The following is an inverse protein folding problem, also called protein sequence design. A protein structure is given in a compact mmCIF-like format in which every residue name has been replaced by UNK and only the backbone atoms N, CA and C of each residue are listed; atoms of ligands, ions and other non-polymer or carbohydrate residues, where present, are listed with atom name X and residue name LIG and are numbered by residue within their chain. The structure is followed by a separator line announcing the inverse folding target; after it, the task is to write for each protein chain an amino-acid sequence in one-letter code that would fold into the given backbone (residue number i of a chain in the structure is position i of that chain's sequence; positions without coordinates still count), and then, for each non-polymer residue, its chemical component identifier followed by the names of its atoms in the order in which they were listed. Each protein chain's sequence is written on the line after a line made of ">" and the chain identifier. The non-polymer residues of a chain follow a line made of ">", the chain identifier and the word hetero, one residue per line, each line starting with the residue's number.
data_IF_070520713669
#
_entry.id   IF_070520713669
#
_cell.length_a   1.000
_cell.length_b   1.000
_cell.length_c   1.000
_cell.angle_alpha   90.00
_cell.angle_beta   90.00
_cell.angle_gamma   90.00
#
_symmetry.space_group_name_H-M   'P 1'
#
loop_
_entity.id
_entity.type
_entity.pdbx_description
1 polymer ?
#
# COMPACT_ATOMS: atom_id res chain seq x y z
N UNK A 1 40.14 -1.21 -9.34
CA UNK A 1 38.52 -2.16 -8.75
C UNK A 1 37.66 -1.58 -9.92
N UNK A 2 37.09 -2.49 -10.22
CA UNK A 2 36.20 -2.61 -11.39
C UNK A 2 35.19 -2.29 -11.09
N UNK A 3 34.50 -1.08 -11.99
CA UNK A 3 33.17 -0.49 -11.90
C UNK A 3 31.91 -1.54 -11.19
N UNK A 4 31.27 -1.67 -10.69
CA UNK A 4 30.24 -2.22 -10.63
C UNK A 4 28.96 -1.72 -11.63
N UNK A 5 29.38 -0.71 -12.21
CA UNK A 5 28.22 -0.13 -13.52
C UNK A 5 29.07 -0.40 -14.45
N UNK A 6 29.56 -0.93 -14.91
CA UNK A 6 30.26 -1.46 -16.57
C UNK A 6 29.23 -1.80 -17.31
N UNK A 7 29.13 -0.97 -18.33
CA UNK A 7 28.04 -0.70 -19.36
C UNK A 7 26.64 -0.41 -19.38
N UNK A 8 26.39 -0.02 -18.30
CA UNK A 8 25.53 0.57 -18.14
C UNK A 8 25.25 2.44 -18.53
N UNK A 9 24.29 2.29 -19.16
CA UNK A 9 24.05 3.54 -20.55
C UNK A 9 23.31 4.28 -19.64
N UNK A 10 23.30 5.33 -19.42
CA UNK A 10 22.83 6.65 -18.56
C UNK A 10 22.47 7.61 -19.24
N UNK A 11 21.04 8.51 -19.46
CA UNK A 11 20.89 9.48 -20.01
C UNK A 11 20.83 10.70 -18.55
N UNK A 12 21.27 11.61 -19.14
CA UNK A 12 20.80 13.12 -18.42
C UNK A 12 20.05 13.71 -18.81
N UNK A 13 19.02 14.40 -18.44
CA UNK A 13 17.88 15.42 -18.63
C UNK A 13 17.63 16.85 -17.63
N UNK A 14 18.59 18.02 -17.83
CA UNK A 14 17.99 19.26 -16.95
C UNK A 14 18.19 20.36 -17.72
N UNK A 15 17.74 21.47 -17.57
CA UNK A 15 17.64 22.07 -18.30
C UNK A 15 18.54 23.64 -18.17
N UNK A 16 19.56 23.42 -16.88
CA UNK A 16 20.61 23.51 -16.56
C UNK A 16 21.95 22.94 -16.79
N UNK A 17 22.33 24.02 -18.23
CA UNK A 17 23.83 23.31 -18.72
C UNK A 17 25.05 22.69 -17.73
N UNK A 18 24.76 23.39 -16.49
CA UNK A 18 26.04 23.70 -15.62
C UNK A 18 25.26 22.09 -14.52
N UNK A 19 24.09 22.13 -14.57
CA UNK A 19 23.43 20.97 -14.14
C UNK A 19 24.03 19.34 -14.47
N UNK A 20 23.50 19.54 -15.78
CA UNK A 20 24.16 18.07 -16.59
C UNK A 20 25.62 18.08 -17.26
N UNK A 21 26.43 19.03 -17.27
CA UNK A 21 27.95 18.84 -17.04
C UNK A 21 28.50 18.13 -15.24
N UNK A 22 27.65 18.79 -14.31
CA UNK A 22 28.08 18.04 -12.96
C UNK A 22 27.74 16.76 -12.90
N UNK A 23 26.33 16.54 -13.20
CA UNK A 23 26.05 15.03 -13.25
C UNK A 23 27.07 13.80 -13.89
N UNK A 24 27.15 14.55 -15.22
CA UNK A 24 27.75 13.86 -16.20
C UNK A 24 29.56 13.60 -15.02
N UNK A 25 30.38 14.62 -14.30
CA UNK A 25 31.36 14.68 -13.86
C UNK A 25 30.99 13.71 -12.78
N UNK A 26 29.80 13.62 -12.01
CA UNK A 26 29.70 12.66 -10.89
C UNK A 26 29.90 11.34 -11.10
N UNK A 27 29.07 10.88 -12.58
CA UNK A 27 28.83 9.73 -13.15
C UNK A 27 29.73 9.22 -13.68
N UNK A 28 30.90 9.85 -14.24
CA UNK A 28 32.26 9.35 -14.57
C UNK A 28 33.25 9.39 -13.09
N UNK A 29 33.49 9.76 -12.23
CA UNK A 29 33.40 8.95 -10.88
C UNK A 29 33.21 7.85 -10.88
N UNK A 30 31.89 7.51 -10.58
CA UNK A 30 31.63 6.43 -10.64
C UNK A 30 31.60 4.88 -12.12
N UNK A 31 32.29 5.76 -13.11
CA UNK A 31 32.80 4.75 -13.81
C UNK A 31 31.65 4.81 -14.89
N UNK A 32 30.84 5.78 -15.06
CA UNK A 32 29.72 5.38 -16.23
C UNK A 32 29.58 6.59 -16.91
N UNK A 33 29.76 6.27 -18.69
CA UNK A 33 29.85 7.04 -19.40
C UNK A 33 27.88 7.29 -19.62
N UNK A 34 27.71 9.19 -19.96
CA UNK A 34 26.77 9.94 -20.35
C UNK A 34 26.40 9.20 -21.92
N UNK A 35 25.63 8.50 -22.28
CA UNK A 35 25.11 8.53 -23.90
C UNK A 35 24.45 9.07 -24.35
N UNK A 36 23.38 10.47 -23.48
CA UNK A 36 23.22 11.42 -23.99
C UNK A 36 22.49 12.18 -23.21
N UNK A 37 22.07 13.43 -23.50
CA UNK A 37 21.61 14.50 -22.75
C UNK A 37 20.30 15.16 -23.63
N UNK A 38 19.82 16.01 -22.63
CA UNK A 38 18.92 16.22 -22.89
C UNK A 38 18.49 17.76 -21.93
N UNK A 39 17.35 18.93 -22.35
CA UNK A 39 17.23 20.31 -22.00
C UNK A 39 16.00 20.14 -21.78
N UNK A 40 14.92 19.17 -22.26
CA UNK A 40 13.47 18.96 -21.36
C UNK A 40 13.17 17.67 -21.86
N UNK A 41 12.11 17.45 -21.22
CA UNK A 41 11.47 16.19 -22.04
C UNK A 41 11.22 15.72 -23.18
N UNK A 42 11.09 16.86 -23.66
CA UNK A 42 10.79 16.73 -25.53
C UNK A 42 12.20 16.34 -26.17
N UNK A 43 13.14 17.11 -25.80
CA UNK A 43 14.63 16.37 -25.76
C UNK A 43 14.87 14.85 -25.70
N UNK A 44 14.49 14.97 -24.20
CA UNK A 44 14.24 13.23 -23.94
C UNK A 44 13.57 11.87 -24.39
N UNK A 45 12.92 12.39 -25.32
CA UNK A 45 11.72 11.59 -25.73
C UNK A 45 12.81 11.44 -27.09
N UNK A 46 13.34 12.03 -27.81
CA UNK A 46 13.89 12.27 -28.75
C UNK A 46 15.37 11.44 -28.82
N UNK A 47 15.87 11.40 -27.72
CA UNK A 47 17.41 11.05 -27.58
C UNK A 47 17.02 9.48 -27.15
N UNK A 48 15.41 9.08 -26.63
CA UNK A 48 15.06 7.58 -26.48
C UNK A 48 14.94 7.06 -28.06
N UNK A 49 14.49 7.49 -29.05
CA UNK A 49 14.39 6.88 -30.25
C UNK A 49 15.76 6.70 -31.00
N UNK A 50 16.64 7.14 -30.68
CA UNK A 50 17.63 7.31 -31.52
C UNK A 50 19.13 6.66 -30.23
N UNK A 51 18.91 6.38 -28.86
CA UNK A 51 19.96 5.69 -27.97
C UNK A 51 18.77 4.45 -27.21
N UNK A 52 19.93 3.71 -27.07
CA UNK A 52 19.38 2.85 -26.36
C UNK A 52 20.05 3.22 -24.46
N UNK A 53 19.17 3.71 -23.71
CA UNK A 53 19.14 4.22 -22.14
C UNK A 53 18.88 2.83 -21.43
N UNK A 54 19.20 2.47 -20.75
CA UNK A 54 19.41 1.93 -19.69
C UNK A 54 18.77 2.86 -18.29
N UNK A 55 19.04 4.06 -17.89
CA UNK A 55 18.20 4.79 -16.75
C UNK A 55 18.68 5.98 -17.25
N UNK A 56 17.47 6.59 -17.05
CA UNK A 56 17.03 8.33 -17.42
C UNK A 56 17.47 9.03 -16.27
N UNK A 57 18.48 9.81 -15.65
CA UNK A 57 18.31 10.66 -14.81
C UNK A 57 17.83 12.34 -15.22
N UNK A 58 16.34 12.14 -14.81
CA UNK A 58 15.48 13.28 -15.05
C UNK A 58 15.28 14.33 -13.84
N UNK A 59 15.49 16.30 -14.37
CA UNK A 59 14.96 17.02 -13.51
C UNK A 59 13.54 17.09 -13.47
N UNK A 60 12.92 17.54 -12.17
CA UNK A 60 11.50 17.71 -12.59
C UNK A 60 11.20 19.09 -13.16
N UNK A 61 11.92 19.94 -12.35
CA UNK A 61 11.45 21.57 -13.07
C UNK A 61 12.09 21.69 -14.32
N UNK A 62 11.57 21.50 -15.17
CA UNK A 62 12.28 21.93 -16.72
C UNK A 62 11.26 22.72 -17.37
N UNK A 63 11.54 23.78 -18.19
CA UNK A 63 10.73 24.81 -19.41
C UNK A 63 10.46 23.59 -20.07
N UNK A 64 9.03 24.23 -21.28
CA UNK A 64 8.54 23.64 -21.82
C UNK A 64 8.00 21.79 -21.53
N UNK A 65 8.20 20.71 -21.80
CA UNK A 65 7.75 19.57 -21.06
C UNK A 65 8.69 19.33 -19.83
N UNK A 66 7.92 19.26 -18.86
CA UNK A 66 8.65 19.17 -17.57
C UNK A 66 8.76 17.36 -17.27
N UNK A 67 9.40 17.26 -16.05
CA UNK A 67 9.74 15.61 -15.70
C UNK A 67 8.44 15.21 -15.37
N UNK A 68 7.38 15.61 -15.00
CA UNK A 68 6.40 15.21 -14.72
C UNK A 68 5.59 14.71 -16.01
N UNK A 69 5.20 15.54 -17.01
CA UNK A 69 4.69 15.69 -18.13
C UNK A 69 5.22 14.32 -19.03
N UNK A 70 6.67 14.35 -18.66
CA UNK A 70 7.55 13.16 -19.37
C UNK A 70 7.31 11.89 -19.04
N UNK A 71 6.73 11.70 -17.78
CA UNK A 71 6.51 10.21 -16.70
C UNK A 71 5.52 10.19 -17.86
N UNK A 72 4.34 10.66 -17.86
CA UNK A 72 3.15 10.19 -18.71
C UNK A 72 3.88 9.64 -20.11
N UNK A 73 4.58 10.14 -20.70
CA UNK A 73 5.06 10.46 -21.97
C UNK A 73 5.60 8.76 -21.97
N UNK A 74 6.39 8.52 -21.18
CA UNK A 74 7.22 7.27 -20.97
C UNK A 74 6.00 6.36 -20.57
N UNK A 75 5.04 6.22 -19.55
CA UNK A 75 4.00 5.57 -19.35
C UNK A 75 3.77 4.58 -20.60
N UNK A 76 3.42 5.78 -21.50
CA UNK A 76 2.97 4.84 -23.47
C UNK A 76 3.86 4.40 -23.84
N UNK A 77 4.77 4.09 -23.55
CA UNK A 77 6.05 3.41 -24.32
C UNK A 77 5.84 1.72 -23.81
N UNK A 78 5.81 1.13 -24.73
CA UNK A 78 6.42 -0.19 -24.63
C UNK A 78 7.79 -1.02 -23.79
N UNK A 79 8.55 -0.22 -23.85
CA UNK A 79 9.65 -0.11 -23.26
C UNK A 79 10.72 1.11 -22.82
N UNK A 80 10.40 1.64 -21.46
CA UNK A 80 10.65 2.85 -20.66
C UNK A 80 11.76 2.24 -19.85
N UNK A 81 12.95 3.41 -20.09
CA UNK A 81 14.17 3.21 -18.85
C UNK A 81 13.87 3.03 -17.63
N UNK A 82 14.65 2.75 -16.87
CA UNK A 82 14.54 3.09 -15.43
C UNK A 82 14.35 4.26 -15.12
N UNK A 83 14.00 5.08 -13.88
CA UNK A 83 14.18 6.09 -13.55
C UNK A 83 14.29 7.20 -12.25
N UNK A 84 15.46 7.60 -12.53
CA UNK A 84 15.89 8.71 -11.01
C UNK A 84 15.51 9.75 -11.20
N UNK A 85 14.70 10.36 -10.60
CA UNK A 85 14.57 11.94 -10.54
C UNK A 85 14.94 12.62 -9.36
N UNK A 86 15.52 13.85 -10.11
CA UNK A 86 16.32 15.06 -9.32
C UNK A 86 15.45 16.07 -9.22
N UNK A 87 15.53 16.70 -8.36
CA UNK A 87 15.08 17.70 -7.81
C UNK A 87 15.24 18.82 -6.91
N UNK A 88 15.30 20.04 -6.58
CA UNK A 88 15.27 21.43 -5.39
C UNK A 88 14.31 21.03 -4.08
N UNK A 89 12.85 20.08 -4.70
CA UNK A 89 11.67 20.05 -3.34
C UNK A 89 11.54 18.84 -3.13
N UNK A 90 11.93 18.40 -2.46
CA UNK A 90 11.67 16.92 -1.67
C UNK A 90 10.00 16.06 -1.86
N UNK A 91 9.37 17.48 -1.75
CA UNK A 91 7.38 17.28 -2.09
C UNK A 91 7.19 16.99 -3.32
N UNK A 92 8.15 17.70 -4.10
CA UNK A 92 7.22 17.33 -5.87
C UNK A 92 8.17 15.62 -6.06
N UNK A 93 9.44 15.91 -5.27
CA UNK A 93 10.07 14.32 -5.81
C UNK A 93 9.60 13.27 -5.54
N UNK A 94 8.49 13.53 -4.27
CA UNK A 94 7.77 12.34 -3.46
C UNK A 94 6.52 12.18 -4.61
N UNK A 95 5.44 13.41 -4.88
CA UNK A 95 4.90 13.29 -6.18
C UNK A 95 5.46 12.55 -7.45
N UNK A 96 6.52 12.63 -7.91
CA UNK A 96 6.65 12.18 -8.90
C UNK A 96 7.06 10.72 -8.43
N UNK A 97 7.57 10.29 -7.88
CA UNK A 97 7.75 9.03 -7.58
C UNK A 97 6.71 8.25 -7.24
N UNK A 98 5.53 8.02 -6.87
CA UNK A 98 4.15 8.10 -6.44
C UNK A 98 3.39 7.86 -8.28
N UNK A 99 3.40 9.41 -9.11
CA UNK A 99 3.17 9.16 -10.53
C UNK A 99 4.03 7.79 -11.20
N UNK A 100 5.30 8.14 -10.84
CA UNK A 100 6.00 6.54 -11.58
C UNK A 100 5.84 5.47 -11.37
N UNK A 101 5.44 5.24 -10.26
CA UNK A 101 4.62 3.86 -9.42
C UNK A 101 3.23 3.83 -9.87
N UNK A 102 2.88 4.79 -10.04
CA UNK A 102 1.21 4.80 -10.64
C UNK A 102 1.21 4.22 -12.41
N UNK A 103 1.87 4.82 -12.67
CA UNK A 103 2.32 4.64 -14.10
C UNK A 103 3.44 2.97 -14.31
N UNK A 104 3.29 2.44 -13.38
CA UNK A 104 3.77 1.37 -13.75
C UNK A 104 5.50 0.99 -14.17
N UNK A 105 5.85 2.34 -14.33
CA UNK A 105 7.67 2.94 -14.49
C UNK A 105 8.17 2.53 -13.34
N UNK A 106 9.79 2.16 -14.04
CA UNK A 106 10.56 1.40 -12.87
C UNK A 106 11.85 2.56 -12.54
N UNK A 107 10.80 3.38 -11.23
CA UNK A 107 11.56 4.70 -10.08
C UNK A 107 12.45 3.74 -9.60
N UNK A 108 14.12 3.88 -9.81
CA UNK A 108 15.10 3.96 -8.58
C UNK A 108 15.24 4.58 -7.44
N UNK A 109 14.36 5.70 -7.83
CA UNK A 109 14.04 6.51 -6.35
C UNK A 109 14.74 8.32 -6.88
N UNK A 110 14.88 8.93 -6.15
CA UNK A 110 14.63 10.27 -5.79
C UNK A 110 15.93 10.55 -5.27
N UNK A 111 16.54 12.11 -5.70
CA UNK A 111 17.55 12.44 -5.52
C UNK A 111 17.53 14.09 -5.26
N UNK A 112 17.90 14.55 -3.90
CA UNK A 112 17.31 16.31 -3.74
C UNK A 112 18.80 16.53 -4.34
N UNK A 113 18.63 17.83 -5.21
CA UNK A 113 19.56 19.17 -5.47
C UNK A 113 20.57 19.32 -4.39
N UNK A 114 21.61 19.74 -4.37
CA UNK A 114 22.80 19.22 -5.30
C UNK A 114 22.94 17.79 -5.12
N UNK A 115 23.10 16.88 -6.12
CA UNK A 115 23.06 15.28 -6.78
C UNK A 115 24.81 15.15 -6.17
N UNK A 116 24.80 14.34 -5.33
CA UNK A 116 25.85 14.00 -4.94
C UNK A 116 26.52 12.51 -5.65
N UNK A 117 28.00 12.33 -5.92
CA UNK A 117 28.30 10.56 -6.18
C UNK A 117 27.59 9.84 -5.54
N UNK A 118 27.42 10.04 -4.17
CA UNK A 118 27.39 8.75 -3.52
C UNK A 118 25.85 8.44 -3.34
N UNK A 119 25.36 10.05 -3.90
CA UNK A 119 23.20 9.83 -3.52
C UNK A 119 23.23 9.13 -5.37
N UNK A 120 24.08 9.55 -6.31
CA UNK A 120 23.59 8.95 -7.47
C UNK A 120 24.19 7.11 -7.15
N UNK A 121 25.45 6.92 -6.83
CA UNK A 121 25.81 5.49 -6.25
C UNK A 121 24.32 4.57 -5.74
N UNK A 122 23.83 5.39 -4.41
CA UNK A 122 22.71 4.51 -3.92
C UNK A 122 21.53 4.07 -4.45
N UNK A 123 21.33 5.56 -5.44
CA UNK A 123 20.10 5.13 -6.42
C UNK A 123 20.17 4.60 -7.82
N UNK A 124 21.24 4.21 -8.07
CA UNK A 124 21.76 3.27 -9.17
C UNK A 124 22.20 2.06 -8.92
N UNK A 125 22.55 1.40 -7.69
CA UNK A 125 22.67 -0.13 -6.74
C UNK A 125 21.04 -0.81 -7.01
N UNK A 126 20.18 0.42 -6.49
CA UNK A 126 18.74 -0.10 -6.63
C UNK A 126 18.61 -0.80 -7.86
N UNK A 127 19.16 -0.52 -9.30
CA UNK A 127 19.00 -1.19 -10.40
C UNK A 127 19.30 -2.42 -10.29
N UNK A 128 20.98 -2.68 -9.82
CA UNK A 128 21.34 -4.16 -9.68
C UNK A 128 20.50 -4.97 -8.52
N UNK A 129 20.26 -4.21 -7.40
CA UNK A 129 19.64 -4.65 -6.36
C UNK A 129 18.41 -5.83 -6.89
N UNK A 130 17.43 -4.98 -8.25
CA UNK A 130 16.53 -5.54 -8.46
C UNK A 130 16.70 -6.91 -9.79
N UNK A 131 17.96 -7.37 -9.90
CA UNK A 131 18.91 -8.13 -10.75
C UNK A 131 19.21 -9.26 -9.88
N UNK A 132 19.15 -9.10 -8.33
CA UNK A 132 19.60 -9.33 -7.24
C UNK A 132 19.16 -9.64 -6.03
N UNK A 133 17.94 -8.74 -6.11
CA UNK A 133 16.31 -9.30 -5.39
C UNK A 133 16.12 -10.77 -5.47
N UNK A 134 16.74 -12.50 -5.44
CA UNK A 134 15.88 -13.26 -6.04
C UNK A 134 14.74 -12.76 -5.39
N UNK A 135 13.46 -13.08 -5.79
CA UNK A 135 12.53 -13.67 -6.03
C UNK A 135 13.56 -15.02 -6.42
N UNK A 136 13.65 -16.12 -5.42
CA UNK A 136 14.16 -17.07 -5.88
C UNK A 136 13.65 -17.71 -7.19
N UNK A 137 14.24 -17.21 -8.38
CA UNK A 137 14.36 -18.15 -9.33
C UNK A 137 15.34 -19.29 -9.10
N UNK A 138 14.53 -20.07 -8.93
CA UNK A 138 14.72 -21.83 -9.48
C UNK A 138 15.08 -21.38 -10.84
N UNK A 139 15.86 -21.95 -11.19
CA UNK A 139 16.22 -22.43 -12.56
C UNK A 139 15.25 -23.11 -13.77
N UNK A 140 14.02 -23.05 -13.28
CA UNK A 140 12.70 -22.82 -13.78
C UNK A 140 12.25 -21.71 -14.52
N UNK A 141 11.36 -21.69 -15.51
CA UNK A 141 10.95 -20.36 -15.63
C UNK A 141 9.82 -20.32 -14.33
N UNK A 142 9.85 -19.21 -13.69
CA UNK A 142 8.44 -19.07 -12.69
C UNK A 142 7.20 -19.32 -13.57
N UNK A 143 6.52 -20.43 -12.98
CA UNK A 143 5.10 -20.93 -13.92
C UNK A 143 4.88 -19.50 -14.03
N UNK A 144 3.93 -19.62 -15.57
CA UNK A 144 3.32 -18.51 -15.74
C UNK A 144 1.96 -18.38 -15.34
N UNK A 145 1.59 -17.76 -13.15
CA UNK A 145 0.83 -18.11 -12.94
C UNK A 145 -0.56 -17.16 -13.93
N UNK A 146 -1.70 -18.49 -14.45
CA UNK A 146 -2.88 -18.37 -15.03
C UNK A 146 -3.81 -16.97 -14.40
N UNK A 147 -3.96 -16.20 -14.92
CA UNK A 147 -5.27 -15.17 -13.85
C UNK A 147 -6.45 -16.26 -14.09
N UNK A 148 -6.88 -17.23 -14.81
CA UNK A 148 -8.03 -18.29 -15.26
C UNK A 148 -7.55 -19.34 -13.81
N UNK A 149 -6.67 -19.81 -14.06
CA UNK A 149 -6.26 -20.75 -12.64
C UNK A 149 -6.19 -20.18 -11.35
N UNK A 150 -5.58 -18.63 -10.81
CA UNK A 150 -5.65 -18.01 -9.77
C UNK A 150 -7.65 -18.16 -9.48
N UNK A 151 -8.06 -17.61 -10.60
CA UNK A 151 -9.86 -17.14 -10.18
C UNK A 151 -10.49 -19.15 -9.98
N UNK A 152 -10.22 -19.35 -10.82
CA UNK A 152 -10.71 -20.92 -10.75
C UNK A 152 -10.99 -21.76 -8.80
N UNK A 153 -9.19 -20.97 -8.39
CA UNK A 153 -8.89 -21.66 -6.67
C UNK A 153 -9.69 -20.68 -6.08
N UNK A 154 -10.51 -19.86 -5.98
CA UNK A 154 -11.10 -19.44 -5.35
C UNK A 154 -12.37 -20.18 -5.16
N UNK A 155 -12.77 -20.69 -4.33
CA UNK A 155 -12.62 -20.14 -2.92
C UNK A 155 -12.39 -21.32 -1.76
N UNK A 156 -11.19 -21.98 -3.06
CA UNK A 156 -10.43 -23.37 -1.96
C UNK A 156 -9.71 -22.99 -1.71
N UNK A 157 -8.91 -22.11 -1.70
CA UNK A 157 -7.06 -22.05 -1.48
C UNK A 157 -6.96 -20.78 -0.64
N UNK A 158 -8.05 -20.07 -0.67
CA UNK A 158 -7.91 -18.81 0.08
C UNK A 158 -7.97 -19.15 1.63
N UNK A 159 -6.61 -18.60 2.40
CA UNK A 159 -6.56 -18.95 3.70
C UNK A 159 -6.27 -17.34 4.14
N UNK A 160 -6.09 -17.43 5.63
CA UNK A 160 -6.35 -15.61 6.27
C UNK A 160 -5.41 -15.91 6.77
N UNK A 161 -4.76 -15.13 7.02
CA UNK A 161 -3.61 -14.44 8.11
C UNK A 161 -4.04 -13.47 8.69
N UNK A 162 -3.88 -13.16 9.92
CA UNK A 162 -4.87 -11.93 11.13
C UNK A 162 -3.22 -11.14 11.57
N UNK A 163 -3.40 -9.85 11.51
CA UNK A 163 -2.84 -9.06 12.00
C UNK A 163 -3.22 -7.79 13.63
N UNK A 164 -2.55 -8.25 14.68
CA UNK A 164 -3.70 -7.74 15.47
C UNK A 164 -3.13 -5.66 15.48
N UNK A 165 -4.76 -5.77 16.07
CA UNK A 165 -4.85 -4.37 16.23
C UNK A 165 -4.63 -4.23 18.24
N UNK A 166 -3.63 -3.17 18.46
CA UNK A 166 -3.59 -3.27 19.87
C UNK A 166 -3.99 -1.70 20.37
N UNK A 167 -4.58 -1.54 21.33
CA UNK A 167 -5.38 -0.55 22.07
C UNK A 167 -4.26 0.47 22.73
N UNK A 168 -4.17 1.42 22.63
CA UNK A 168 -2.69 2.33 22.84
C UNK A 168 -2.92 2.30 24.41
N UNK A 169 -4.02 2.32 24.89
CA UNK A 169 -4.19 2.80 26.65
C UNK A 169 -4.19 1.40 27.16
N UNK A 170 -4.44 0.12 26.54
CA UNK A 170 -4.38 -0.85 27.69
C UNK A 170 -2.92 -1.60 27.57
N UNK A 171 -2.81 -1.69 25.95
CA UNK A 171 -1.80 -2.46 25.49
C UNK A 171 -1.97 -3.91 24.96
N UNK A 172 -3.24 -4.20 25.08
CA UNK A 172 -3.74 -5.35 24.55
C UNK A 172 -4.07 -5.43 23.04
N UNK A 173 -4.14 -6.48 22.83
CA UNK A 173 -4.57 -6.96 21.31
C UNK A 173 -6.39 -6.83 21.46
N UNK A 174 -7.19 -5.82 20.78
CA UNK A 174 -9.10 -6.01 20.28
C UNK A 174 -9.29 -6.34 19.11
N UNK A 175 -9.05 -5.91 18.12
CA UNK A 175 -8.75 -6.25 16.91
C UNK A 175 -8.06 -7.27 16.13
N UNK A 176 -8.31 -7.53 15.13
CA UNK A 176 -7.67 -8.57 14.34
C UNK A 176 -7.84 -7.86 12.88
N UNK A 177 -7.27 -7.86 11.61
CA UNK A 177 -7.67 -7.24 10.46
C UNK A 177 -7.19 -8.87 9.64
N UNK A 178 -8.28 -9.44 9.31
CA UNK A 178 -7.89 -10.72 8.42
C UNK A 178 -7.55 -10.38 6.82
N UNK A 179 -6.45 -10.72 6.56
CA UNK A 179 -5.72 -10.44 5.49
C UNK A 179 -5.45 -11.99 4.61
N UNK A 180 -6.22 -11.69 3.49
CA UNK A 180 -6.60 -12.98 2.31
C UNK A 180 -5.10 -13.29 2.08
N UNK A 181 -4.89 -14.70 1.88
CA UNK A 181 -3.71 -15.33 1.42
C UNK A 181 -4.45 -16.33 0.22
N UNK A 182 -3.71 -16.73 -0.58
CA UNK A 182 -3.79 -17.55 -1.83
C UNK A 182 -2.85 -19.01 -1.77
N UNK A 183 -3.18 -20.15 -1.29
CA UNK A 183 -2.29 -21.11 -1.55
C UNK A 183 -2.06 -21.70 -3.02
N UNK A 184 -1.42 -20.97 -3.72
CA UNK A 184 -0.93 -21.86 -4.74
C UNK A 184 -0.32 -23.21 -5.10
N UNK A 185 -0.55 -23.66 -5.91
CA UNK A 185 0.00 -25.38 -5.52
C UNK A 185 1.80 -25.25 -5.71
N UNK A 186 2.34 -24.53 -6.82
CA UNK A 186 3.38 -24.49 -7.52
C UNK A 186 4.34 -23.36 -7.31
N UNK A 187 3.72 -21.63 -6.75
CA UNK A 187 3.72 -20.43 -6.63
C UNK A 187 4.05 -20.53 -5.10
N UNK A 188 3.87 -21.40 -4.01
CA UNK A 188 3.45 -20.94 -2.78
C UNK A 188 2.36 -20.23 -2.29
N UNK A 189 2.67 -19.10 -1.24
CA UNK A 189 1.19 -18.45 -0.40
C UNK A 189 1.71 -17.43 -1.13
N UNK A 190 0.66 -16.33 -2.18
CA UNK A 190 0.75 -15.30 -2.66
C UNK A 190 -0.27 -14.16 -1.87
N UNK A 191 0.40 -13.53 -1.96
CA UNK A 191 -0.77 -11.77 -1.22
C UNK A 191 -1.41 -11.50 -1.80
N UNK A 192 -2.12 -10.71 -1.30
CA UNK A 192 -3.32 -10.14 -2.01
C UNK A 192 -3.55 -9.02 -2.92
N UNK A 193 -2.01 -8.73 -3.33
CA UNK A 193 -1.73 -7.52 -4.11
C UNK A 193 -1.54 -8.13 -5.45
N UNK A 194 -1.22 -9.37 -5.55
CA UNK A 194 -1.29 -10.52 -6.81
C UNK A 194 -2.90 -10.80 -7.59
N UNK A 195 -3.58 -11.42 -6.73
CA UNK A 195 -4.40 -11.94 -6.66
C UNK A 195 -6.03 -10.89 -6.85
N UNK A 196 -6.17 -10.50 -5.56
CA UNK A 196 -7.31 -8.67 -5.80
C UNK A 196 -7.73 -8.21 -7.01
N UNK A 197 -6.28 -7.51 -7.21
CA UNK A 197 -6.72 -6.44 -8.71
C UNK A 197 -6.95 -7.75 -9.54
N UNK A 198 -6.87 -8.76 -9.82
CA UNK A 198 -7.12 -9.92 -10.78
C UNK A 198 -8.90 -10.26 -10.76
N UNK A 199 -9.54 -10.56 -9.34
CA UNK A 199 -10.75 -10.45 -9.03
C UNK A 199 -11.81 -9.49 -9.34
N UNK A 200 -11.05 -8.56 -8.78
CA UNK A 200 -11.64 -7.13 -9.42
C UNK A 200 -12.13 -6.83 -11.09
N UNK A 201 -10.97 -6.66 -12.03
CA UNK A 201 -10.98 -6.90 -13.04
C UNK A 201 -11.68 -7.81 -14.13
N UNK A 202 -11.84 -9.23 -12.84
CA UNK A 202 -12.81 -10.26 -14.09
C UNK A 202 -14.39 -10.33 -13.24
N UNK A 203 -14.76 -9.17 -12.57
CA UNK A 203 -16.09 -9.16 -11.84
C UNK A 203 -16.49 -10.11 -10.71
N UNK A 204 -14.95 -10.93 -10.06
CA UNK A 204 -15.61 -11.67 -9.22
C UNK A 204 -14.98 -11.58 -7.29
N UNK A 205 -14.46 -10.50 -7.47
CA UNK A 205 -14.21 -9.92 -6.40
C UNK A 205 -15.80 -10.32 -5.17
N UNK A 206 -16.93 -10.12 -5.00
CA UNK A 206 -17.72 -10.70 -4.54
C UNK A 206 -17.53 -12.18 -3.97
N UNK A 207 -17.15 -13.11 -5.09
CA UNK A 207 -16.97 -14.37 -4.45
C UNK A 207 -15.83 -14.80 -3.63
N UNK A 208 -14.48 -13.87 -3.80
CA UNK A 208 -13.62 -13.64 -2.88
C UNK A 208 -14.16 -13.27 -1.11
N UNK A 209 -14.38 -12.08 -1.63
CA UNK A 209 -15.30 -11.28 -0.32
C UNK A 209 -16.05 -12.25 0.50
N UNK A 210 -16.90 -12.63 0.17
CA UNK A 210 -17.46 -13.92 0.69
C UNK A 210 -17.14 -15.09 1.29
N UNK A 211 -15.76 -15.49 0.87
CA UNK A 211 -14.93 -16.67 1.41
C UNK A 211 -14.48 -15.91 2.10
N UNK A 212 -13.83 -14.87 2.69
CA UNK A 212 -13.24 -14.07 3.77
C UNK A 212 -14.00 -13.60 4.69
N UNK A 213 -15.09 -13.06 4.75
CA UNK A 213 -16.06 -12.82 5.59
C UNK A 213 -16.62 -14.37 6.13
N UNK A 214 -16.41 -15.13 5.53
CA UNK A 214 -17.02 -16.67 6.20
C UNK A 214 -16.17 -17.10 7.06
N UNK A 215 -14.69 -17.44 6.53
CA UNK A 215 -13.51 -17.76 6.93
C UNK A 215 -13.44 -17.16 8.70
N UNK A 216 -13.47 -15.62 8.22
CA UNK A 216 -13.23 -14.75 9.31
C UNK A 216 -14.32 -14.99 10.53
N UNK A 217 -15.82 -14.86 10.08
CA UNK A 217 -16.65 -15.19 11.18
C UNK A 217 -16.58 -16.50 12.26
N UNK A 218 -16.06 -17.80 11.29
CA UNK A 218 -15.98 -19.15 11.97
C UNK A 218 -14.37 -19.46 12.63
N UNK A 219 -13.49 -18.29 12.55
CA UNK A 219 -12.74 -18.04 13.31
C UNK A 219 -12.60 -17.18 14.56
N UNK A 220 -13.31 -15.96 14.08
CA UNK A 220 -13.96 -15.68 15.32
C UNK A 220 -15.00 -16.32 16.35
N UNK A 221 -15.60 -17.22 15.98
CA UNK A 221 -16.41 -18.11 16.74
C UNK A 221 -15.47 -18.59 17.55
N UNK A 222 -14.52 -19.37 16.78
CA UNK A 222 -13.33 -20.10 17.86
C UNK A 222 -13.00 -19.43 19.05
N UNK A 223 -12.47 -18.30 18.46
CA UNK A 223 -11.78 -17.38 19.60
C UNK A 223 -12.69 -16.84 20.66
N UNK A 224 -13.96 -16.82 20.46
CA UNK A 224 -15.07 -16.27 21.49
C UNK A 224 -14.88 -17.51 22.34
N UNK A 225 -15.67 -18.51 21.93
CA UNK A 225 -15.36 -19.97 22.31
C UNK A 225 -14.43 -20.24 23.25
N UNK A 226 -13.26 -19.83 22.76
CA UNK A 226 -11.80 -20.06 24.22
C UNK A 226 -11.61 -18.48 24.86
N UNK A 227 -12.80 -18.04 24.79
CA UNK A 227 -12.87 -16.48 26.28
C UNK A 227 -12.02 -15.30 25.72
N UNK A 228 -11.72 -15.50 24.49
CA UNK A 228 -10.95 -13.89 23.83
C UNK A 228 -11.71 -12.97 23.31
N UNK A 229 -12.44 -12.07 23.83
CA UNK A 229 -13.31 -10.74 23.32
C UNK A 229 -13.01 -9.95 22.25
N UNK A 230 -12.65 -10.74 21.22
CA UNK A 230 -11.86 -9.87 19.75
C UNK A 230 -13.02 -9.38 18.60
N UNK A 231 -12.56 -8.43 17.99
CA UNK A 231 -13.40 -8.80 17.18
C UNK A 231 -12.25 -8.45 15.75
N UNK A 232 -13.07 -8.76 14.60
CA UNK A 232 -12.06 -9.11 13.45
C UNK A 232 -13.15 -8.17 12.10
N UNK A 233 -11.77 -7.43 11.68
CA UNK A 233 -11.74 -6.51 10.53
C UNK A 233 -11.53 -7.49 9.39
N UNK A 234 -12.33 -6.87 8.53
CA UNK A 234 -12.48 -7.52 6.82
C UNK A 234 -12.47 -6.64 6.13
N UNK A 235 -11.44 -6.75 5.06
CA UNK A 235 -11.52 -5.90 3.79
C UNK A 235 -12.51 -6.17 2.90
N UNK A 236 -13.50 -5.09 2.55
CA UNK A 236 -14.74 -5.67 1.02
C UNK A 236 -14.92 -4.19 0.23
N UNK A 237 -14.56 -4.65 -1.34
CA UNK A 237 -14.97 -3.79 -2.36
C UNK A 237 -16.30 -2.72 -2.12
N UNK A 238 -16.26 -1.71 -2.63
CA UNK A 238 -17.39 -1.01 -2.44
C UNK A 238 -18.61 -1.78 -3.91
N UNK A 239 -17.93 -2.86 -4.55
CA UNK A 239 -18.78 -3.22 -5.85
C UNK A 239 -19.58 -4.67 -4.95
N UNK A 240 -19.09 -5.42 -3.78
CA UNK A 240 -19.59 -6.42 -3.61
C UNK A 240 -20.70 -5.60 -2.20
N UNK A 241 -21.22 -4.31 -2.30
CA UNK A 241 -21.93 -3.83 -1.12
C UNK A 241 -23.27 -3.03 -2.14
N UNK A 242 -23.52 -4.08 -3.77
CA UNK A 242 -24.20 -3.15 -4.41
C UNK A 242 -25.68 -3.98 -4.17
N UNK A 243 -25.37 -5.05 -3.69
CA UNK A 243 -26.61 -6.10 -3.71
C UNK A 243 -27.30 -5.82 -2.00
N UNK A 244 -28.17 -5.56 -2.02
CA UNK A 244 -29.07 -5.49 -0.56
C UNK A 244 -28.74 -6.81 0.55
N UNK A 245 -29.14 -7.91 -0.45
CA UNK A 245 -29.26 -8.88 0.24
C UNK A 245 -27.84 -9.69 0.68
N UNK A 246 -26.54 -8.99 0.77
CA UNK A 246 -25.34 -9.11 1.44
C UNK A 246 -25.57 -8.85 3.14
N UNK A 247 -26.99 -8.10 3.32
CA UNK A 247 -26.68 -8.04 5.25
C UNK A 247 -27.32 -8.74 5.63
N UNK A 248 -28.58 -9.46 4.83
CA UNK A 248 -28.86 -10.45 5.59
C UNK A 248 -28.36 -11.94 5.74
N UNK A 249 -27.15 -11.99 4.15
CA UNK A 249 -26.51 -12.88 4.51
C UNK A 249 -25.19 -13.12 5.35
N UNK A 250 -24.76 -11.94 5.60
CA UNK A 250 -23.64 -11.42 6.59
C UNK A 250 -24.58 -11.90 8.05
N UNK A 251 -25.80 -11.62 8.50
CA UNK A 251 -26.44 -11.75 9.31
C UNK A 251 -26.80 -13.63 9.79
N UNK A 252 -27.01 -13.77 8.57
CA UNK A 252 -27.21 -15.34 8.78
C UNK A 252 -26.22 -16.20 9.36
N UNK A 253 -25.19 -16.02 8.29
CA UNK A 253 -23.33 -16.26 8.47
C UNK A 253 -23.05 -15.98 9.92
N UNK A 254 -22.69 -14.97 10.55
CA UNK A 254 -22.53 -14.96 12.28
C UNK A 254 -23.96 -15.46 12.84
N UNK A 255 -24.90 -15.31 13.12
CA UNK A 255 -26.38 -16.01 13.77
C UNK A 255 -25.82 -17.51 13.89
N UNK A 256 -25.51 -17.96 12.96
CA UNK A 256 -25.19 -19.49 12.87
C UNK A 256 -23.77 -20.14 13.45
N UNK A 257 -22.93 -19.43 13.83
CA UNK A 257 -21.52 -19.24 14.25
C UNK A 257 -21.72 -18.59 15.83
N UNK A 258 -22.77 -18.23 16.14
CA UNK A 258 -23.10 -17.53 17.33
C UNK A 258 -22.14 -16.13 17.52
N UNK A 259 -21.81 -15.38 16.48
CA UNK A 259 -20.67 -14.31 16.59
C UNK A 259 -22.02 -12.82 16.23
N UNK A 260 -21.69 -11.97 17.32
CA UNK A 260 -22.55 -10.78 17.27
C UNK A 260 -21.99 -10.18 16.55
N UNK A 261 -22.65 -9.47 15.24
CA UNK A 261 -22.37 -8.46 14.43
C UNK A 261 -21.54 -7.17 15.03
N UNK A 262 -22.02 -6.92 15.98
CA UNK A 262 -20.53 -5.90 16.89
C UNK A 262 -19.40 -6.17 16.84
N UNK A 263 -19.06 -7.77 16.58
CA UNK A 263 -17.83 -8.05 16.49
C UNK A 263 -17.12 -7.76 15.22
N UNK A 264 -17.46 -7.90 14.31
CA UNK A 264 -17.10 -7.46 13.16
C UNK A 264 -17.13 -6.15 12.47
N UNK A 265 -16.19 -6.07 12.29
CA UNK A 265 -15.75 -4.78 10.73
C UNK A 265 -15.34 -4.71 9.14
N UNK A 266 -15.95 -3.75 9.20
CA UNK A 266 -15.83 -3.70 6.92
C UNK A 266 -15.06 -2.51 7.13
N UNK A 267 -13.91 -3.12 6.26
CA UNK A 267 -12.51 -2.14 5.97
C UNK A 267 -12.90 -1.73 4.28
N UNK A 268 -13.24 -0.54 3.74
CA UNK A 268 -13.25 -0.13 2.35
C UNK A 268 -12.65 1.31 2.31
N UNK A 269 -11.66 0.72 1.21
CA UNK A 269 -10.74 1.67 0.95
C UNK A 269 -11.34 2.58 0.05
N UNK A 270 -10.31 4.16 0.57
CA UNK A 270 -11.02 5.46 -0.07
C UNK A 270 -11.30 5.61 -1.27
N UNK A 271 -10.30 5.14 -2.12
CA UNK A 271 -10.81 5.59 -3.48
C UNK A 271 -11.89 5.00 -4.13
N UNK A 272 -11.99 3.79 -3.69
CA UNK A 272 -13.53 2.93 -4.37
C UNK A 272 -14.67 3.38 -3.96
N UNK A 273 -14.73 4.39 -3.11
CA UNK A 273 -16.35 4.20 -2.42
C UNK A 273 -17.14 5.57 -3.51
N UNK A 274 -17.66 4.96 -4.41
CA UNK A 274 -17.87 6.42 -5.32
C UNK A 274 -19.32 7.20 -4.74
N UNK A 275 -18.93 8.21 -4.79
CA UNK A 275 -19.86 9.52 -3.72
C UNK A 275 -21.14 9.58 -4.46
N UNK A 276 -21.59 9.12 -5.32
CA UNK A 276 -23.12 9.30 -6.01
C UNK A 276 -24.07 8.17 -6.11
N UNK A 277 -23.16 6.57 -5.75
CA UNK A 277 -23.92 5.38 -5.55
C UNK A 277 -24.70 5.34 -4.17
N UNK A 278 -25.89 5.21 -5.04
CA UNK A 278 -27.38 5.20 -3.33
C UNK A 278 -26.87 3.52 -2.80
N UNK A 279 -27.04 2.42 -3.58
CA UNK A 279 -27.12 1.40 -3.68
C UNK A 279 -25.62 1.40 -2.05
N UNK A 280 -24.53 1.41 -2.75
CA UNK A 280 -23.38 1.06 -1.57
C UNK A 280 -23.88 1.79 -0.26
N UNK A 281 -24.47 2.75 -0.18
CA UNK A 281 -24.98 3.51 1.16
C UNK A 281 -25.71 3.14 1.78
N UNK A 282 -27.01 2.68 1.05
CA UNK A 282 -28.13 2.08 1.99
C UNK A 282 -27.76 0.61 2.65
N UNK A 283 -26.92 -0.23 1.77
CA UNK A 283 -25.80 -1.32 2.25
C UNK A 283 -25.37 -1.25 3.36
N UNK A 284 -24.76 -0.29 3.56
CA UNK A 284 -23.60 0.39 4.54
C UNK A 284 -24.47 0.92 5.86
N UNK A 285 -25.82 1.30 5.65
CA UNK A 285 -26.08 2.45 6.47
C UNK A 285 -26.81 1.41 7.34
N UNK A 286 -27.57 0.01 6.34
CA UNK A 286 -28.21 -1.01 6.92
C UNK A 286 -27.30 -2.04 8.01
N UNK A 287 -26.06 -2.03 7.65
CA UNK A 287 -25.01 -2.96 8.19
C UNK A 287 -24.65 -2.29 9.65
N UNK A 288 -24.58 -1.26 9.57
CA UNK A 288 -24.49 0.05 10.69
C UNK A 288 -25.51 -0.42 11.75
N UNK A 289 -26.51 0.10 11.43
CA UNK A 289 -27.97 -0.11 11.90
C UNK A 289 -28.09 -1.98 13.05
N UNK A 290 -27.17 -2.99 12.46
CA UNK A 290 -27.25 -3.77 12.77
C UNK A 290 -25.99 -4.02 14.16
N UNK A 291 -25.47 -3.56 13.96
CA UNK A 291 -24.21 -3.33 14.96
C UNK A 291 -22.89 -3.74 14.12
N UNK A 292 -22.83 -4.04 12.17
CA UNK A 292 -21.26 -4.39 12.08
C UNK A 292 -20.76 -2.87 11.78
N UNK A 293 -19.56 -2.89 12.63
CA UNK A 293 -18.51 -1.69 12.30
C UNK A 293 -18.04 -1.70 11.03
N UNK A 294 -18.12 -0.41 10.84
CA UNK A 294 -17.74 -0.05 9.20
C UNK A 294 -16.09 1.01 9.04
N UNK A 295 -14.86 0.70 8.64
CA UNK A 295 -13.70 1.18 8.41
C UNK A 295 -13.23 2.09 7.44
N UNK A 296 -13.08 3.23 7.50
CA UNK A 296 -12.62 4.15 5.86
C UNK A 296 -10.91 3.56 6.16
N UNK A 297 -10.06 3.05 5.17
CA UNK A 297 -8.52 2.24 4.76
C UNK A 297 -8.42 3.17 3.66
N UNK A 298 -7.22 3.26 4.33
CA UNK A 298 -5.97 4.19 3.63
C UNK A 298 -6.35 5.85 3.80
N UNK A 299 -6.63 6.30 4.65
CA UNK A 299 -7.60 7.65 4.90
C UNK A 299 -6.14 8.58 4.28
N UNK A 300 -6.66 9.72 3.86
CA UNK A 300 -5.36 10.74 3.03
C UNK A 300 -4.87 10.35 2.16
N UNK A 301 -4.81 9.33 1.19
CA UNK A 301 -3.82 8.78 -0.30
C UNK A 301 -5.14 9.27 -1.04
N UNK A 302 -6.60 9.17 -1.26
CA UNK A 302 -7.43 9.92 -2.66
C UNK A 302 -8.07 11.24 -1.99
N UNK A 303 -8.62 11.29 -2.67
CA UNK A 303 -9.33 12.74 -3.48
C UNK A 303 -10.69 13.50 -2.39
N UNK A 304 -11.23 12.44 -2.11
CA UNK A 304 -12.81 12.77 -1.35
C UNK A 304 -13.10 12.26 0.15
N UNK A 305 -11.89 11.89 0.88
CA UNK A 305 -12.09 11.79 1.98
C UNK A 305 -13.12 12.41 2.95
N UNK A 306 -13.14 13.55 3.15
CA UNK A 306 -14.26 14.46 4.19
C UNK A 306 -15.62 13.95 3.51
N UNK A 307 -15.13 14.15 1.84
CA UNK A 307 -16.87 13.71 1.52
C UNK A 307 -17.51 12.61 2.37
N UNK A 308 -17.23 12.03 1.85
CA UNK A 308 -16.98 10.12 2.31
C UNK A 308 -17.68 10.14 3.70
N UNK A 309 -16.67 10.85 4.66
CA UNK A 309 -16.89 10.52 6.04
C UNK A 309 -18.04 11.48 6.71
N UNK A 310 -18.47 12.60 6.21
CA UNK A 310 -19.84 13.14 6.13
C UNK A 310 -21.02 12.23 5.63
N UNK A 311 -21.01 10.96 4.51
CA UNK A 311 -21.89 10.86 3.88
C UNK A 311 -22.24 9.38 4.71
N UNK A 312 -20.97 8.81 5.20
CA UNK A 312 -21.17 7.60 5.57
C UNK A 312 -20.60 7.52 7.04
N UNK A 313 -21.88 6.50 7.56
CA UNK A 313 -21.91 6.44 8.63
C UNK A 313 -20.48 5.33 9.93
N UNK A 314 -19.35 5.92 9.39
CA UNK A 314 -18.07 5.20 9.89
C UNK A 314 -18.28 5.71 11.31
N UNK A 315 -17.19 4.24 11.96
CA UNK A 315 -17.17 4.41 13.91
C UNK A 315 -15.63 4.58 13.53
N UNK A 316 -15.02 4.08 12.42
CA UNK A 316 -13.24 4.29 12.46
C UNK A 316 -12.63 4.96 11.33
N UNK A 317 -11.06 4.89 11.69
CA UNK A 317 -10.83 5.77 10.37
C UNK A 317 -8.96 5.15 11.21
N UNK A 318 -8.58 4.55 9.93
CA UNK A 318 -7.64 3.97 9.28
C UNK A 318 -6.17 4.56 8.90
N UNK A 319 -5.43 5.04 9.38
CA UNK A 319 -4.16 5.84 8.96
C UNK A 319 -3.56 5.32 8.23
N UNK A 320 -3.53 5.77 7.05
CA UNK A 320 -2.18 5.13 6.19
C UNK A 320 -0.59 5.40 6.36
N UNK A 321 -0.11 4.18 6.16
CA UNK A 321 1.21 4.03 7.07
C UNK A 321 2.34 5.22 6.56
N UNK A 322 1.53 5.93 5.39
CA UNK A 322 2.83 7.04 4.70
C UNK A 322 2.32 8.25 5.73
N UNK A 323 1.47 8.27 6.29
CA UNK A 323 2.01 9.78 7.42
C UNK A 323 2.48 9.44 8.80
N UNK A 324 2.54 7.94 9.75
CA UNK A 324 2.76 7.30 10.33
C UNK A 324 4.99 7.48 10.00
N UNK A 325 5.07 6.54 8.77
CA UNK A 325 6.31 6.43 8.33
C UNK A 325 7.07 7.98 8.70
N UNK A 326 6.56 8.76 8.02
CA UNK A 326 7.49 9.88 8.43
C UNK A 326 7.33 11.11 8.98
N UNK A 327 6.24 11.01 9.81
CA UNK A 327 5.91 11.98 11.57
C UNK A 327 7.18 11.90 11.97
N UNK A 328 7.96 11.23 12.56
CA UNK A 328 8.75 11.56 13.11
C UNK A 328 10.09 12.51 12.86
N UNK A 329 10.24 12.43 11.51
CA UNK A 329 11.09 13.23 10.79
C UNK A 329 10.57 14.26 10.15
N UNK A 330 9.77 14.45 9.40
CA UNK A 330 9.08 15.10 8.55
C UNK A 330 7.89 16.34 9.29
N UNK A 331 7.94 17.64 9.65
CA UNK A 331 7.09 18.37 10.57
C UNK A 331 5.88 18.13 9.73
N UNK A 332 5.48 18.24 7.87
CA UNK A 332 4.37 18.21 7.74
C UNK A 332 3.92 16.95 7.78
N UNK A 333 4.33 16.28 7.61
CA UNK A 333 3.51 14.82 7.70
C UNK A 333 3.27 14.78 9.31
N UNK A 334 3.96 15.01 9.99
CA UNK A 334 3.86 14.99 11.66
C UNK A 334 2.43 15.66 11.99
N UNK A 335 1.98 17.57 11.38
CA UNK A 335 0.80 17.77 11.04
C UNK A 335 0.04 17.80 10.76
N UNK A 336 0.13 17.01 9.85
CA UNK A 336 -1.12 16.24 9.27
C UNK A 336 -1.49 14.67 9.42
N UNK A 337 -0.57 14.10 10.84
CA UNK A 337 -1.41 13.02 11.36
C UNK A 337 -1.98 13.46 12.33
N UNK A 338 -1.42 14.68 13.38
CA UNK A 338 -1.94 15.41 14.11
C UNK A 338 -3.30 15.58 14.01
N UNK A 339 -3.87 16.40 12.81
CA UNK A 339 -4.94 17.04 12.50
C UNK A 339 -6.18 15.91 12.14
N UNK A 340 -5.41 14.80 11.35
CA UNK A 340 -6.42 13.75 11.29
C UNK A 340 -6.22 12.66 13.00
N UNK A 341 -6.09 12.73 13.65
CA UNK A 341 -6.17 12.11 14.74
C UNK A 341 -7.41 13.07 15.19
N UNK A 342 -7.36 14.62 15.78
CA UNK A 342 -8.05 15.10 15.79
C UNK A 342 -9.62 15.76 15.67
N UNK A 343 -9.42 15.55 14.21
CA UNK A 343 -10.57 15.69 12.85
C UNK A 343 -11.49 14.23 13.74
N UNK A 344 -10.75 12.79 13.18
CA UNK A 344 -11.22 11.76 13.79
C UNK A 344 -11.84 11.84 15.35
N UNK A 345 -11.31 12.11 16.30
CA UNK A 345 -11.83 12.45 17.44
C UNK A 345 -13.01 13.65 17.74
N UNK A 346 -13.11 14.51 17.05
CA UNK A 346 -14.11 15.49 16.74
C UNK A 346 -15.20 14.74 16.23
N UNK A 347 -15.30 13.88 15.26
CA UNK A 347 -16.31 13.14 14.79
C UNK A 347 -16.88 11.24 15.68
N UNK A 348 -16.35 11.72 16.56
CA UNK A 348 -16.34 10.60 17.32
C UNK A 348 -15.88 8.38 16.82
N UNK A 349 -14.87 8.93 16.06
CA UNK A 349 -14.30 7.80 15.66
C UNK A 349 -12.93 7.17 16.55
N UNK A 350 -13.38 6.62 15.94
CA UNK A 350 -11.58 5.35 16.54
C UNK A 350 -10.60 5.39 15.19
N UNK A 351 -9.36 5.80 15.91
CA UNK A 351 -8.30 5.74 14.66
C UNK A 351 -7.67 4.76 15.17
N UNK A 352 -6.71 3.74 13.85
CA UNK A 352 -5.66 3.20 13.63
C UNK A 352 -4.78 3.68 13.16
N UNK A 353 -3.61 3.70 13.65
CA UNK A 353 -2.89 4.33 13.02
C UNK A 353 -1.91 2.75 12.42
N UNK A 354 -1.52 2.72 11.05
CA UNK A 354 -0.98 1.74 10.42
C UNK A 354 0.44 1.67 9.69
N UNK A 355 1.01 1.04 9.73
CA UNK A 355 2.27 0.36 9.57
C UNK A 355 3.65 1.38 10.86
N UNK A 356 3.00 0.97 11.87
CA UNK A 356 3.94 0.95 13.08
C UNK A 356 5.32 0.14 12.59
N UNK A 357 6.18 0.64 12.30
CA UNK A 357 7.78 0.14 12.45
C UNK A 357 8.64 0.23 13.20
N UNK A 358 8.53 1.23 14.04
CA UNK A 358 9.43 1.70 15.52
C UNK A 358 8.72 2.10 16.84
N UNK A 359 10.07 1.75 17.38
CA UNK A 359 9.29 2.41 18.94
C UNK A 359 8.96 4.12 19.11
N UNK A 360 9.75 5.01 18.35
CA UNK A 360 9.36 6.28 17.93
C UNK A 360 8.11 7.06 17.25
N UNK A 361 7.38 5.93 16.52
CA UNK A 361 6.11 6.12 15.72
C UNK A 361 5.02 5.61 17.16
N UNK A 362 5.55 4.73 17.52
CA UNK A 362 4.63 3.72 18.60
C UNK A 362 4.40 5.06 19.74
N UNK A 363 4.98 6.24 20.52
CA UNK A 363 5.81 6.49 21.22
C UNK A 363 4.90 7.82 20.68
N UNK A 364 4.98 8.33 19.06
CA UNK A 364 4.43 9.53 18.96
C UNK A 364 3.17 9.81 18.73
N UNK A 365 2.62 8.44 18.17
CA UNK A 365 0.82 7.93 18.04
C UNK A 365 -0.08 8.45 18.94
N UNK A 366 1.44 7.39 19.98
CA UNK A 366 0.34 7.71 21.46
C UNK A 366 0.54 8.92 21.98
N UNK A 367 1.21 9.74 21.89
CA UNK A 367 0.81 11.20 22.27
C UNK A 367 0.24 12.32 21.75
N UNK A 368 -0.30 11.54 20.60
CA UNK A 368 -0.98 12.39 20.03
C UNK A 368 -2.47 11.69 19.68
N UNK A 369 -2.89 11.29 21.11
CA UNK A 369 -4.12 10.19 21.24
C UNK A 369 -4.36 9.34 20.40
N UNK A 370 -4.02 8.94 19.42
CA UNK A 370 -4.28 8.23 18.54
C UNK A 370 -5.39 6.22 19.46
N UNK A 371 -6.07 5.79 19.34
CA UNK A 371 -6.67 5.10 20.16
C UNK A 371 -6.09 3.43 19.53
N UNK A 372 -5.96 3.56 18.53
CA UNK A 372 -5.70 1.91 17.97
C UNK A 372 -4.11 1.72 17.22
N UNK A 373 -3.36 0.99 17.20
CA UNK A 373 -2.14 0.50 16.50
C UNK A 373 -1.90 -0.58 15.81
N UNK A 374 -1.06 -1.02 14.77
CA UNK A 374 -0.86 -1.97 13.74
C UNK A 374 0.28 -1.32 12.57
N UNK A 375 1.18 -2.58 12.94
CA UNK A 375 2.44 -2.52 11.98
C UNK A 375 3.26 -3.75 12.81
N UNK A 376 4.73 -3.48 12.28
CA UNK A 376 4.95 -4.88 12.28
C UNK A 376 6.22 -4.84 13.33
N UNK A 377 6.60 -3.17 13.81
CA UNK A 377 6.88 -3.31 15.30
C UNK A 377 5.91 -4.23 16.42
N UNK A 378 4.90 -4.22 16.24
CA UNK A 378 3.82 -4.59 17.34
C UNK A 378 3.66 -6.12 16.69
N UNK A 379 3.40 -6.75 15.91
CA UNK A 379 3.30 -8.19 15.33
C UNK A 379 3.03 -7.97 13.53
N UNK A 380 3.67 -9.10 12.98
CA UNK A 380 3.52 -9.53 11.48
C UNK A 380 2.00 -10.13 11.38
N UNK A 381 1.48 -10.12 10.02
CA UNK A 381 0.46 -10.97 9.38
C UNK A 381 0.76 -12.30 9.99
N UNK A 382 -0.05 -12.88 10.79
CA UNK A 382 0.26 -14.59 10.99
C UNK A 382 -0.75 -15.55 10.63
N UNK A 383 -0.52 -16.67 10.01
CA UNK A 383 -1.50 -17.63 10.16
C UNK A 383 -2.41 -18.10 11.42
N UNK A 384 -3.47 -18.56 11.66
CA UNK A 384 -4.40 -18.63 12.29
C UNK A 384 -3.45 -19.45 13.50
N UNK A 385 -2.78 -20.24 13.50
CA UNK A 385 -2.33 -20.69 14.51
C UNK A 385 -1.20 -20.38 15.00
N UNK A 386 -0.68 -19.82 14.52
CA UNK A 386 0.55 -18.63 15.09
C UNK A 386 -0.24 -17.57 16.02
N UNK A 387 -1.62 -16.87 15.05
CA UNK A 387 -1.76 -15.81 16.17
C UNK A 387 -2.70 -16.18 17.28
N UNK A 388 -3.21 -17.25 17.17
CA UNK A 388 -4.30 -17.73 18.17
C UNK A 388 -3.25 -18.11 19.21
N UNK A 389 -2.23 -18.69 18.93
CA UNK A 389 -0.94 -18.69 20.56
C UNK A 389 -0.20 -17.48 20.75
N UNK A 390 -0.01 -16.46 20.01
CA UNK A 390 0.36 -15.29 19.95
C UNK A 390 -0.57 -14.48 21.10
N UNK A 391 -2.26 -14.49 20.77
CA UNK A 391 -3.16 -14.32 21.75
C UNK A 391 -3.50 -14.72 22.65
N UNK A 392 -2.78 -15.90 23.02
CA UNK A 392 -3.23 -16.70 24.48
C UNK A 392 -2.31 -16.22 25.57
N UNK A 393 -0.87 -16.39 25.08
CA UNK A 393 -0.11 -15.21 25.40
C UNK A 393 -0.37 -14.41 26.27
N UNK A 394 -1.25 -13.31 25.48
CA UNK A 394 -1.38 -11.65 26.02
C UNK A 394 -3.13 -11.33 26.50
N UNK A 395 -3.53 -12.27 26.21
CA UNK A 395 -5.36 -12.23 26.30
C UNK A 395 -5.51 -13.25 27.65
N UNK A 396 -5.20 -14.07 27.60
CA UNK A 396 -5.58 -15.00 28.65
C UNK A 396 -4.59 -15.41 30.08
N UNK A 397 -3.26 -14.58 29.90
CA UNK A 397 -2.16 -14.56 30.37
C UNK A 397 -1.51 -15.90 31.15
N UNK A 398 -0.87 -15.70 31.58
CA UNK A 398 0.03 -17.35 32.56
C UNK A 398 -1.36 -17.69 33.46
#
# INVERSE_FOLDING_TARGET
>A
MASDFAGLRVAVVDDDPLMRDLLRRALAQLGIDVVGTADDGSGALQLLETEAVDVLLCDLNMPGMDGIELLRHLAARQEAPALAMISGDDHILRIAAELGHAHRLRVLGTIPKPATPDALRTVLERLDNAKTTPVSRSSDPAPLIDAEDILAMIPGAVELHYQPQIDLGSGLPVSLEALARLRHPTAGLLGPGLFVPLCEQRGVSFSLTRVVVRRAIEQLARWRSAGMDLRVAVNVSADDLVDVSVVGRLEAAANDNGVPLTALTLELTESRILPEATGPLEVLSRMRMKGVGLSIDDYGTGFSSLQQLRRIPFHELKIDQSFVANATTDERARTMLESTIQLAAELDLTTVAEGVETAEQLELITALGCDLAQGYFLARPMPVDAVTAWLEERVLGP
#
